data_IF_339538212232
#
_entry.id   IF_339538212232
#
_cell.length_a   1.000
_cell.length_b   1.000
_cell.length_c   1.000
_cell.angle_alpha   90.00
_cell.angle_beta   90.00
_cell.angle_gamma   90.00
#
_symmetry.space_group_name_H-M   'P 1'
#
loop_
_entity.id
_entity.type
_entity.pdbx_description
1 polymer ?
#
# COMPACT_ATOMS: atom_id res chain seq x y z
N UNK A 1 4.17 -18.74 15.91
CA UNK A 1 3.22 -18.28 14.85
C UNK A 1 3.51 -17.33 13.34
N UNK A 2 3.05 -17.93 12.94
CA UNK A 2 3.49 -16.91 11.46
C UNK A 2 2.80 -15.97 10.88
N UNK A 3 3.06 -14.92 10.59
CA UNK A 3 2.36 -13.74 9.96
C UNK A 3 2.75 -13.07 8.56
N UNK A 4 1.28 -13.05 8.13
CA UNK A 4 1.67 -11.94 6.54
C UNK A 4 1.21 -10.76 6.88
N UNK A 5 1.66 -9.63 5.92
CA UNK A 5 2.21 -8.64 6.54
C UNK A 5 1.52 -8.06 4.86
N UNK A 6 0.56 -7.11 4.85
CA UNK A 6 0.08 -6.26 3.52
C UNK A 6 0.30 -4.96 3.23
N UNK A 7 1.15 -4.60 1.90
CA UNK A 7 0.98 -2.83 1.86
C UNK A 7 -0.64 -3.13 1.73
N UNK A 8 -1.43 -1.56 1.48
CA UNK A 8 -2.76 -1.50 1.06
C UNK A 8 -2.83 -0.93 -0.04
N UNK A 9 -2.71 0.73 -0.88
CA UNK A 9 -2.76 1.07 -1.55
C UNK A 9 -1.96 0.33 -3.10
N UNK A 10 -2.72 -0.41 -4.07
CA UNK A 10 -2.08 -1.31 -5.15
C UNK A 10 -2.14 -2.76 -4.66
N UNK A 11 -2.19 -2.92 -3.74
CA UNK A 11 -2.17 -4.72 -2.96
C UNK A 11 -3.19 -5.26 -3.00
N UNK A 12 -3.91 -4.56 -1.50
CA UNK A 12 -5.77 -4.92 -0.96
C UNK A 12 -6.29 -4.02 -1.70
N UNK A 13 -6.40 -3.04 -2.30
CA UNK A 13 -6.85 -2.14 -2.59
C UNK A 13 -6.74 -1.25 -3.91
N UNK A 14 -7.27 -1.30 -4.84
CA UNK A 14 -7.39 -0.74 -5.78
C UNK A 14 -7.83 0.99 -6.07
N UNK A 15 -6.69 1.74 -5.12
CA UNK A 15 -7.39 3.17 -4.49
C UNK A 15 -6.95 4.40 -5.41
N UNK A 16 -6.16 3.97 -6.62
CA UNK A 16 -5.42 5.15 -7.50
C UNK A 16 -7.22 5.81 -7.90
N UNK A 17 -8.43 5.30 -8.19
CA UNK A 17 -9.08 6.15 -8.58
C UNK A 17 -9.78 7.17 -7.98
N UNK A 18 -9.62 7.08 -6.47
CA UNK A 18 -9.67 8.23 -5.37
C UNK A 18 -8.64 9.16 -5.52
N UNK A 19 -7.58 8.52 -5.17
CA UNK A 19 -6.47 9.60 -5.56
C UNK A 19 -6.39 10.02 -6.51
N UNK A 20 -6.64 10.00 -7.65
CA UNK A 20 -6.86 10.72 -9.15
C UNK A 20 -7.99 11.78 -8.57
N UNK A 21 -9.39 11.06 -8.29
CA UNK A 21 -10.14 12.14 -7.48
C UNK A 21 -9.73 13.37 -7.40
N UNK A 22 -9.28 12.92 -6.20
CA UNK A 22 -8.52 14.26 -5.28
C UNK A 22 -7.63 15.28 -5.87
N UNK A 23 -6.47 14.52 -6.41
CA UNK A 23 -5.40 15.06 -7.47
C UNK A 23 -5.97 16.14 -8.10
N UNK A 24 -6.77 15.70 -9.17
CA UNK A 24 -7.71 16.39 -10.19
C UNK A 24 -8.44 17.41 -9.90
N UNK A 25 -9.08 17.27 -8.33
CA UNK A 25 -10.14 18.38 -7.89
C UNK A 25 -9.53 19.43 -7.21
N UNK A 26 -7.76 19.28 -6.83
CA UNK A 26 -6.90 20.17 -6.30
C UNK A 26 -6.36 20.90 -7.81
N UNK A 27 -5.92 20.74 -9.14
CA UNK A 27 -5.92 21.08 -10.02
C UNK A 27 -6.71 22.03 -10.97
N UNK A 28 -7.90 21.29 -10.71
CA UNK A 28 -9.43 21.85 -11.68
C UNK A 28 -9.26 23.76 -10.07
N UNK A 29 -9.01 23.31 -9.09
CA UNK A 29 -8.94 24.68 -8.05
C UNK A 29 -7.55 25.69 -8.01
N UNK A 30 -6.54 24.90 -9.02
CA UNK A 30 -5.93 25.97 -9.41
C UNK A 30 -6.08 26.15 -10.98
N UNK A 31 -6.67 26.16 -11.71
CA UNK A 31 -6.98 26.16 -13.12
C UNK A 31 -5.99 25.54 -14.11
N UNK A 32 -5.80 24.17 -13.64
CA UNK A 32 -5.44 23.34 -14.36
C UNK A 32 -5.69 22.41 -14.67
N UNK A 33 -5.58 21.50 -16.04
CA UNK A 33 -5.96 20.27 -16.11
C UNK A 33 -5.93 18.99 -15.79
N UNK A 34 -6.80 18.42 -15.59
CA UNK A 34 -7.10 16.79 -15.32
C UNK A 34 -5.43 16.18 -15.57
N UNK A 35 -5.17 14.80 -14.83
CA UNK A 35 -3.92 14.17 -15.12
C UNK A 35 -4.81 12.92 -15.52
N UNK A 36 -4.46 12.21 -16.30
CA UNK A 36 -4.88 10.84 -16.58
C UNK A 36 -4.44 9.97 -15.09
N UNK A 37 -5.13 8.37 -15.19
CA UNK A 37 -5.05 7.79 -14.02
C UNK A 37 -3.29 7.18 -14.34
N UNK A 38 -3.03 6.65 -15.59
CA UNK A 38 -1.98 6.10 -15.87
C UNK A 38 -0.45 7.00 -15.04
N UNK A 39 -0.66 8.69 -15.58
CA UNK A 39 0.42 9.28 -14.80
C UNK A 39 0.15 9.28 -13.36
N UNK A 40 -1.19 8.98 -12.59
CA UNK A 40 -0.83 9.61 -10.83
C UNK A 40 -0.69 8.02 -10.86
N UNK A 41 -1.02 7.23 -11.19
CA UNK A 41 -0.56 5.71 -10.34
C UNK A 41 0.67 5.73 -10.66
N UNK A 42 1.92 6.91 -11.68
CA UNK A 42 3.25 6.39 -11.69
C UNK A 42 4.01 7.08 -10.42
N UNK A 43 2.61 8.15 -9.98
CA UNK A 43 3.54 8.74 -8.66
C UNK A 43 2.94 8.28 -7.07
N UNK A 44 2.64 7.35 -7.04
CA UNK A 44 1.84 6.26 -5.96
C UNK A 44 3.00 5.32 -5.47
N UNK A 45 3.28 5.18 -4.30
CA UNK A 45 3.73 4.30 -3.26
C UNK A 45 4.90 5.09 -2.19
N UNK A 46 5.11 6.21 -2.84
CA UNK A 46 6.11 6.85 -1.32
C UNK A 46 5.16 8.27 -0.36
N UNK A 47 3.84 7.63 -0.52
CA UNK A 47 2.85 8.33 0.03
C UNK A 47 2.03 10.24 -0.02
N UNK A 48 1.75 10.35 0.25
CA UNK A 48 0.85 11.51 -0.14
C UNK A 48 1.81 12.80 -0.50
N UNK A 49 2.15 13.17 0.44
CA UNK A 49 3.28 14.33 0.52
C UNK A 49 4.28 14.22 -1.06
N UNK A 50 5.08 13.26 -1.00
CA UNK A 50 5.73 12.75 -2.62
C UNK A 50 5.24 13.00 -3.89
N UNK A 51 3.75 11.95 -3.89
CA UNK A 51 2.91 11.83 -4.99
C UNK A 51 2.71 13.47 -5.39
N UNK A 52 2.25 14.52 -4.18
CA UNK A 52 1.74 16.03 -4.16
C UNK A 52 3.33 16.61 -5.30
N UNK A 53 4.78 16.07 -4.83
CA UNK A 53 5.71 16.57 -5.29
C UNK A 53 5.84 16.36 -6.61
N UNK A 54 5.28 15.24 -7.13
CA UNK A 54 5.40 14.54 -8.47
C UNK A 54 4.07 15.46 -9.26
N UNK A 55 3.23 15.78 -8.73
CA UNK A 55 2.09 16.06 -9.33
C UNK A 55 2.38 17.71 -9.67
N UNK A 56 2.79 18.27 -8.81
CA UNK A 56 3.58 20.24 -9.15
C UNK A 56 4.71 19.92 -10.12
N UNK A 57 5.57 18.91 -9.74
CA UNK A 57 6.46 19.33 -11.23
C UNK A 57 6.18 18.74 -12.84
N UNK A 58 4.99 17.90 -12.60
CA UNK A 58 4.22 17.30 -14.23
C UNK A 58 3.75 18.27 -14.15
N UNK A 59 3.04 19.17 -13.84
CA UNK A 59 2.37 20.35 -13.90
C UNK A 59 2.82 21.69 -14.08
N UNK A 60 4.12 21.72 -13.80
CA UNK A 60 5.00 23.00 -13.71
C UNK A 60 4.45 23.72 -12.77
N UNK A 61 4.38 23.68 -11.50
CA UNK A 61 3.99 24.25 -10.68
C UNK A 61 4.85 24.75 -9.67
N UNK A 62 5.21 25.72 -9.11
CA UNK A 62 6.27 25.71 -8.44
C UNK A 62 6.19 25.16 -6.69
N UNK A 63 7.23 24.60 -6.52
CA UNK A 63 7.59 23.73 -5.35
C UNK A 63 7.34 24.42 -4.23
N UNK A 64 7.31 25.70 -3.67
CA UNK A 64 7.08 26.29 -2.76
C UNK A 64 5.59 26.23 -2.31
N UNK A 65 5.06 26.20 -3.36
CA UNK A 65 3.40 25.86 -3.27
C UNK A 65 3.31 24.36 -2.29
N UNK A 66 4.10 23.18 -2.65
CA UNK A 66 4.41 22.03 -1.87
C UNK A 66 2.73 21.54 -0.68
N UNK A 67 3.57 22.27 0.61
CA UNK A 67 2.74 22.40 1.70
C UNK A 67 1.67 22.36 1.45
N UNK A 68 1.10 23.76 1.21
CA UNK A 68 -0.37 24.09 1.12
C UNK A 68 -1.17 23.49 0.32
N UNK A 69 -0.53 22.91 -1.18
CA UNK A 69 -1.30 21.90 -2.04
C UNK A 69 -1.15 20.75 -1.68
N UNK A 70 -0.27 19.88 -0.58
CA UNK A 70 -0.48 18.87 -0.11
C UNK A 70 -1.73 18.65 1.09
N UNK A 71 -2.12 19.44 2.01
CA UNK A 71 -2.77 19.62 3.07
C UNK A 71 -4.06 19.74 1.95
N UNK A 72 -3.96 20.31 0.80
CA UNK A 72 -5.34 20.17 0.26
C UNK A 72 -5.90 19.32 -0.26
N UNK A 73 -5.02 18.64 -1.00
CA UNK A 73 -5.07 17.18 -1.26
C UNK A 73 -5.11 16.19 -0.50
N UNK A 74 -4.77 16.07 0.73
CA UNK A 74 -5.16 15.21 1.49
C UNK A 74 -6.73 15.96 2.09
N UNK A 75 -6.75 16.74 2.35
CA UNK A 75 -8.85 17.03 2.91
C UNK A 75 -9.12 16.65 1.95
N UNK A 76 -8.69 16.94 0.39
CA UNK A 76 -9.86 16.41 -0.22
C UNK A 76 -10.13 14.92 -0.26
N UNK A 77 -8.68 14.02 -0.29
CA UNK A 77 -9.01 12.81 -0.14
C UNK A 77 -9.58 12.19 1.00
N UNK A 78 -9.34 12.87 1.78
CA UNK A 78 -10.05 12.38 3.29
C UNK A 78 -11.35 12.58 3.39
N UNK A 79 -11.96 13.60 2.95
CA UNK A 79 -13.49 13.58 2.36
C UNK A 79 -14.32 12.13 1.95
N UNK A 80 -13.52 11.43 1.28
CA UNK A 80 -14.32 10.13 0.61
C UNK A 80 -13.15 9.48 -0.17
N UNK A 81 -12.36 8.85 0.73
CA UNK A 81 -11.50 7.95 0.77
C UNK A 81 -11.42 7.21 -0.21
N UNK A 82 -12.70 6.41 -0.48
CA UNK A 82 -13.28 4.80 -0.72
C UNK A 82 -14.45 5.02 -1.80
N UNK A 83 -14.42 6.29 -2.12
CA UNK A 83 -15.73 6.22 -2.88
C UNK A 83 -15.54 5.70 -4.57
N UNK A 84 -14.33 5.33 -4.87
CA UNK A 84 -14.06 4.82 -6.04
C UNK A 84 -13.47 3.58 -6.05
N UNK A 85 -13.01 3.70 -5.02
CA UNK A 85 -11.88 2.45 -4.24
C UNK A 85 -12.64 1.35 -4.43
N UNK A 86 -11.99 0.02 -4.66
CA UNK A 86 -12.20 -1.37 -4.31
C UNK A 86 -11.30 -1.99 -3.40
N UNK A 87 -11.45 -3.50 -2.69
CA UNK A 87 -10.34 -4.75 -3.17
C UNK A 87 -10.56 -5.10 -4.59
N UNK A 88 -8.96 -5.60 -4.53
CA UNK A 88 -8.67 -6.60 -5.58
C UNK A 88 -9.42 -7.71 -5.78
N UNK A 89 -9.71 -8.47 -6.54
CA UNK A 89 -10.76 -9.70 -6.68
C UNK A 89 -9.95 -10.63 -5.93
N UNK A 90 -10.74 -11.48 -5.26
CA UNK A 90 -10.24 -12.23 -4.14
C UNK A 90 -9.12 -12.07 -3.00
N UNK A 91 -9.19 -10.56 -2.58
CA UNK A 91 -8.67 -10.31 -1.07
C UNK A 91 -9.80 -10.91 -0.44
N UNK A 92 -10.82 -10.66 0.07
CA UNK A 92 -11.58 -10.84 0.75
C UNK A 92 -11.84 -12.49 1.22
N UNK A 93 -11.55 -13.35 -0.06
CA UNK A 93 -11.90 -14.70 0.04
C UNK A 93 -10.22 -15.72 0.50
N UNK A 94 -8.92 -14.06 0.43
CA UNK A 94 -7.89 -14.67 0.41
C UNK A 94 -7.77 -14.80 1.80
N UNK A 95 -8.49 -13.31 2.62
CA UNK A 95 -7.63 -13.25 3.77
C UNK A 95 -8.78 -14.08 5.04
N UNK A 96 -10.02 -14.72 4.78
CA UNK A 96 -11.08 -15.16 4.82
C UNK A 96 -10.13 -16.84 5.42
N UNK A 97 -9.54 -17.16 4.10
CA UNK A 97 -8.33 -18.83 4.33
C UNK A 97 -7.60 -18.37 5.08
N UNK A 98 -6.46 -17.57 5.09
CA UNK A 98 -5.37 -17.24 6.26
C UNK A 98 -5.95 -16.93 7.44
N UNK A 99 -7.09 -16.02 7.78
CA UNK A 99 -7.53 -16.22 9.34
C UNK A 99 -7.71 -17.48 9.56
N UNK A 100 -8.75 -18.45 9.20
CA UNK A 100 -8.89 -19.55 9.11
C UNK A 100 -8.10 -20.82 9.29
N UNK A 101 -6.48 -20.43 8.93
CA UNK A 101 -5.16 -21.44 9.21
C UNK A 101 -4.95 -20.71 10.04
N UNK A 102 -5.29 -19.80 10.94
CA UNK A 102 -4.34 -19.18 12.00
C UNK A 102 -2.95 -18.03 11.97
N UNK A 103 -3.50 -17.81 10.65
CA UNK A 103 -2.02 -16.69 10.47
C UNK A 103 -2.64 -15.54 10.68
N UNK A 104 -1.78 -14.58 11.57
CA UNK A 104 -2.18 -13.28 12.30
C UNK A 104 -1.50 -12.49 10.78
N UNK A 105 -2.41 -11.37 10.81
CA UNK A 105 -2.61 -10.39 9.83
C UNK A 105 -2.17 -9.33 9.78
N UNK A 106 -1.28 -8.23 9.35
CA UNK A 106 -1.02 -6.94 9.66
C UNK A 106 -0.60 -6.32 8.48
N UNK A 107 -1.35 -4.36 8.45
CA UNK A 107 -0.80 -3.68 7.58
C UNK A 107 0.70 -2.78 7.79
N UNK A 108 1.37 -2.91 6.79
CA UNK A 108 2.27 -1.98 6.83
C UNK A 108 2.37 -1.07 5.65
N UNK A 109 1.92 0.07 5.50
CA UNK A 109 1.63 1.51 4.50
C UNK A 109 2.33 2.53 4.55
N UNK A 110 2.74 2.95 3.30
CA UNK A 110 2.99 4.70 3.09
C UNK A 110 1.54 5.68 3.36
N UNK A 111 0.22 4.98 3.25
CA UNK A 111 -0.44 5.97 3.59
C UNK A 111 -0.63 6.27 5.46
N UNK A 112 -0.90 7.53 5.59
CA UNK A 112 -1.29 7.60 6.80
C UNK A 112 -2.10 6.28 7.42
N UNK A 113 -2.15 6.22 8.83
CA UNK A 113 -2.83 5.35 9.60
C UNK A 113 -4.31 5.24 9.77
N UNK A 114 -4.82 7.36 9.79
CA UNK A 114 -6.14 6.83 9.96
C UNK A 114 -6.71 7.01 8.53
N UNK A 115 -6.02 7.39 7.53
CA UNK A 115 -6.97 6.97 6.27
C UNK A 115 -7.07 5.84 5.92
N UNK A 116 -5.68 4.87 6.43
CA UNK A 116 -5.78 3.39 6.10
C UNK A 116 -6.85 2.68 6.67
N UNK A 117 -7.26 3.13 8.18
CA UNK A 117 -8.00 2.60 8.92
C UNK A 117 -9.41 2.79 8.90
N UNK A 118 -9.67 3.80 8.13
CA UNK A 118 -10.79 4.67 7.29
C UNK A 118 -11.20 3.75 5.92
N UNK A 119 -10.26 3.14 4.97
CA UNK A 119 -10.41 1.96 4.01
C UNK A 119 -10.81 0.70 4.63
N UNK A 120 -10.14 0.50 5.75
CA UNK A 120 -10.43 -1.10 6.09
C UNK A 120 -11.51 -1.19 6.72
N UNK A 121 -12.14 -0.01 7.51
CA UNK A 121 -13.61 -0.03 7.99
C UNK A 121 -14.62 -0.19 6.68
N UNK A 122 -14.45 0.94 5.61
CA UNK A 122 -15.61 0.85 4.71
C UNK A 122 -15.69 -0.49 4.01
N UNK A 123 -14.29 -1.28 4.05
CA UNK A 123 -14.43 -2.39 3.29
C UNK A 123 -15.01 -3.71 4.31
N UNK A 124 -15.21 -3.45 5.55
CA UNK A 124 -14.96 -4.74 6.68
C UNK A 124 -13.85 -5.72 6.54
N UNK A 125 -12.70 -4.87 6.21
CA UNK A 125 -11.48 -5.84 6.11
C UNK A 125 -10.64 -5.32 7.54
N UNK A 126 -11.29 -4.60 8.65
CA UNK A 126 -10.53 -4.67 9.70
C UNK A 126 -10.34 -5.30 10.48
N UNK A 127 -11.60 -6.61 10.72
CA UNK A 127 -11.92 -7.66 11.35
C UNK A 127 -10.47 -8.60 11.42
N UNK A 128 -9.63 -8.36 9.94
CA UNK A 128 -8.41 -9.26 9.72
C UNK A 128 -7.70 -8.96 10.25
N UNK A 129 -6.83 -7.64 10.41
CA UNK A 129 -5.95 -6.94 10.86
C UNK A 129 -5.69 -6.80 12.57
N UNK A 130 -5.25 -7.80 12.97
CA UNK A 130 -4.37 -7.05 14.21
C UNK A 130 -3.38 -5.53 14.89
N UNK A 131 -2.53 -5.46 13.84
CA UNK A 131 -1.80 -4.50 13.91
C UNK A 131 -1.63 -3.44 12.36
N UNK A 132 -2.05 -2.39 12.29
CA UNK A 132 -2.06 -0.99 11.19
C UNK A 132 -1.28 -0.48 11.31
N UNK A 133 0.00 -0.54 10.50
CA UNK A 133 1.05 1.14 10.81
C UNK A 133 0.84 1.33 9.48
N UNK A 134 1.01 2.56 9.57
CA UNK A 134 0.48 3.99 8.46
C UNK A 134 1.90 4.41 8.43
N UNK A 135 2.21 5.64 7.66
CA UNK A 135 3.24 6.12 7.19
C UNK A 135 3.43 7.02 7.74
N UNK A 136 3.06 7.09 9.07
CA UNK A 136 2.65 8.21 10.11
C UNK A 136 3.07 7.71 11.30
N UNK A 137 2.83 6.16 11.67
CA UNK A 137 2.91 5.63 13.03
C UNK A 137 4.29 5.50 13.87
N UNK A 138 5.34 5.83 13.16
CA UNK A 138 6.56 6.17 13.33
C UNK A 138 7.66 6.87 12.75
N UNK A 139 8.40 7.42 13.32
CA UNK A 139 9.65 8.25 12.46
C UNK A 139 10.35 8.62 11.10
N UNK A 140 9.86 7.51 10.79
CA UNK A 140 10.49 6.61 9.07
C UNK A 140 9.45 5.83 8.61
N UNK A 141 9.36 5.63 7.08
CA UNK A 141 8.37 4.72 6.62
C UNK A 141 8.90 3.99 5.94
N UNK A 142 8.61 3.20 4.84
CA UNK A 142 8.67 2.23 3.98
C UNK A 142 9.52 3.36 2.72
N UNK A 143 11.13 2.87 2.30
CA UNK A 143 11.33 1.49 2.20
C UNK A 143 12.03 1.59 3.56
N UNK A 144 12.61 2.28 4.78
CA UNK A 144 12.87 1.98 5.96
C UNK A 144 12.54 0.40 6.55
N UNK A 145 13.13 -0.13 7.23
CA UNK A 145 13.00 -1.56 7.39
C UNK A 145 11.85 -1.40 8.58
N UNK A 146 12.23 -0.68 9.59
CA UNK A 146 11.81 -0.41 10.61
C UNK A 146 10.15 -0.40 10.95
N UNK A 147 9.26 -0.03 10.22
CA UNK A 147 7.58 -0.08 9.93
C UNK A 147 7.64 -1.82 9.74
N UNK A 148 8.03 -2.36 8.89
CA UNK A 148 7.72 -3.75 8.77
C UNK A 148 8.17 -4.86 9.90
N UNK A 149 9.16 -4.44 10.48
CA UNK A 149 9.94 -5.18 11.38
C UNK A 149 9.21 -4.99 13.13
N UNK A 150 8.47 -3.97 12.96
CA UNK A 150 7.02 -3.18 13.98
C UNK A 150 5.96 -4.14 14.13
N UNK A 151 5.60 -4.29 12.67
CA UNK A 151 4.55 -5.48 12.30
C UNK A 151 4.84 -6.79 13.11
N UNK A 152 5.88 -7.05 12.39
CA UNK A 152 6.51 -8.29 13.16
C UNK A 152 6.07 -8.81 14.56
N UNK A 153 6.68 -7.64 15.18
CA UNK A 153 7.22 -7.44 16.82
C UNK A 153 5.98 -7.59 17.56
N UNK A 154 4.98 -6.38 16.79
CA UNK A 154 3.86 -6.64 17.36
C UNK A 154 2.91 -7.56 17.28
N UNK A 155 3.05 -8.36 16.06
CA UNK A 155 2.56 -9.62 16.14
C UNK A 155 2.91 -10.92 16.89
N UNK A 156 4.20 -10.62 17.65
CA UNK A 156 5.07 -11.90 17.91
C UNK A 156 4.93 -12.82 16.97
N UNK A 157 5.17 -12.69 15.38
CA UNK A 157 5.56 -13.53 15.07
C UNK A 157 7.09 -14.25 14.88
N UNK A 158 7.39 -15.71 14.90
CA UNK A 158 8.25 -16.49 15.07
C UNK A 158 9.40 -16.01 13.11
N UNK A 159 8.12 -16.46 12.17
CA UNK A 159 8.31 -15.83 10.21
C UNK A 159 7.05 -15.06 10.02
N UNK A 160 7.55 -14.12 9.31
CA UNK A 160 6.61 -13.45 8.41
C UNK A 160 6.79 -13.85 6.91
N UNK A 161 6.01 -13.33 6.06
CA UNK A 161 6.11 -12.81 4.62
C UNK A 161 5.39 -11.22 4.60
N UNK A 162 6.08 -10.47 3.82
CA UNK A 162 5.56 -9.12 3.31
C UNK A 162 5.09 -9.40 1.79
N UNK A 163 3.62 -8.88 1.84
CA UNK A 163 3.31 -8.79 0.08
C UNK A 163 2.69 -7.30 0.25
N UNK A 164 3.60 -7.22 -1.02
CA UNK A 164 3.16 -6.20 -1.75
C UNK A 164 3.34 -5.65 -3.14
N UNK A 165 2.94 -4.38 -4.15
CA UNK A 165 2.94 -4.34 -5.26
C UNK A 165 3.82 -3.29 -6.14
N UNK A 166 4.92 -2.72 -5.13
CA UNK A 166 6.07 -1.38 -5.60
C UNK A 166 7.23 -1.54 -5.16
N UNK A 167 8.34 -1.02 -5.84
CA UNK A 167 9.68 -1.19 -5.65
C UNK A 167 9.70 -0.57 -4.28
N UNK A 168 9.07 0.00 -3.35
CA UNK A 168 9.52 0.44 -2.41
C UNK A 168 8.69 -0.85 -1.25
N UNK A 169 8.29 -1.87 -1.35
CA UNK A 169 7.92 -2.96 -0.49
C UNK A 169 9.21 -3.97 -0.71
N UNK A 170 9.13 -4.33 -1.92
CA UNK A 170 10.53 -5.28 -2.24
C UNK A 170 11.58 -4.80 -1.67
N UNK A 171 12.47 -3.45 -1.23
CA UNK A 171 13.42 -2.74 -0.68
C UNK A 171 13.49 -2.60 0.43
N UNK A 172 11.69 -2.65 0.78
CA UNK A 172 11.49 -2.87 2.72
C UNK A 172 11.65 -4.25 3.14
N UNK A 173 11.16 -4.93 2.54
CA UNK A 173 11.36 -6.30 2.56
C UNK A 173 12.85 -6.92 2.50
N UNK A 174 13.45 -6.47 1.78
CA UNK A 174 15.14 -7.12 1.81
C UNK A 174 15.63 -6.23 2.77
N UNK A 175 15.19 -5.12 3.21
CA UNK A 175 16.53 -4.63 4.43
C UNK A 175 15.59 -5.05 5.92
N UNK A 176 14.83 -5.59 5.93
CA UNK A 176 14.20 -6.30 6.67
C UNK A 176 14.44 -7.83 7.04
N UNK A 177 15.19 -8.00 5.86
CA UNK A 177 15.47 -9.75 5.34
C UNK A 177 14.24 -10.43 5.89
N UNK A 178 12.60 -9.76 5.41
CA UNK A 178 11.70 -10.96 5.22
C UNK A 178 11.32 -11.70 3.74
N UNK A 179 10.94 -12.48 3.71
CA UNK A 179 10.57 -12.88 2.01
C UNK A 179 9.53 -12.22 1.63
N UNK A 180 9.56 -11.78 -0.15
CA UNK A 180 8.57 -10.75 -0.33
C UNK A 180 7.92 -11.53 -1.10
N UNK A 181 6.51 -11.51 -1.37
CA UNK A 181 5.35 -11.24 -2.60
C UNK A 181 5.47 -10.28 -2.96
N UNK A 182 5.39 -10.74 -4.92
CA UNK A 182 5.13 -9.59 -5.57
C UNK A 182 4.06 -9.74 -6.28
N UNK A 183 2.92 -8.60 -5.66
CA UNK A 183 1.25 -8.84 -6.55
C UNK A 183 1.62 -7.94 -7.71
N UNK A 184 1.40 -8.45 -9.08
CA UNK A 184 1.79 -8.08 -10.70
C UNK A 184 0.76 -7.17 -11.08
N UNK A 185 -0.51 -7.00 -10.43
CA UNK A 185 -1.95 -5.78 -10.42
C UNK A 185 -1.41 -4.65 -9.81
N UNK A 186 -0.65 -4.66 -9.20
CA UNK A 186 -0.60 -3.23 -8.65
C UNK A 186 0.30 -2.07 -9.24
N UNK A 187 0.63 -1.45 -8.55
CA UNK A 187 0.81 0.12 -9.27
C UNK A 187 3.07 0.39 -9.49
N UNK A 188 3.41 -0.79 -9.76
CA UNK A 188 4.66 -0.70 -9.64
C UNK A 188 5.69 0.42 -10.98
N UNK A 189 6.38 1.13 -10.52
CA UNK A 189 7.16 1.70 -11.63
C UNK A 189 7.98 1.49 -12.02
N UNK A 190 8.39 0.09 -11.42
CA UNK A 190 9.57 -0.82 -11.83
C UNK A 190 9.76 -2.01 -12.68
N UNK A 191 10.69 -2.07 -13.45
CA UNK A 191 10.72 -3.01 -14.69
C UNK A 191 10.30 -4.44 -13.73
N UNK A 192 9.71 -5.07 -14.45
CA UNK A 192 9.42 -6.71 -14.27
C UNK A 192 11.27 -7.52 -13.76
N UNK A 193 11.91 -7.20 -14.14
CA UNK A 193 13.42 -7.95 -14.07
C UNK A 193 13.82 -7.44 -12.35
N UNK A 194 13.13 -5.86 -11.83
CA UNK A 194 13.69 -5.50 -10.67
C UNK A 194 12.86 -7.04 -9.47
N UNK A 195 12.17 -7.40 -10.01
CA UNK A 195 11.60 -8.16 -8.66
C UNK A 195 11.66 -10.07 -9.12
N UNK A 196 13.00 -10.18 -10.33
CA UNK A 196 13.42 -11.18 -10.25
C UNK A 196 13.35 -12.50 -9.46
N UNK A 197 13.78 -12.08 -8.02
CA UNK A 197 14.32 -12.50 -6.73
C UNK A 197 12.92 -12.49 -5.85
N UNK A 198 12.11 -12.65 -6.30
CA UNK A 198 10.59 -12.38 -5.14
C UNK A 198 9.59 -13.70 -5.70
N UNK A 199 8.97 -14.12 -4.89
CA UNK A 199 7.49 -15.18 -5.51
C UNK A 199 6.41 -14.03 -5.68
N UNK A 200 5.99 -14.87 -7.10
CA UNK A 200 4.84 -13.84 -8.06
C UNK A 200 3.42 -14.27 -7.94
N UNK A 201 2.38 -13.31 -7.44
CA UNK A 201 1.15 -13.49 -7.99
C UNK A 201 0.51 -12.62 -8.47
N UNK A 202 -0.58 -13.33 -9.26
CA UNK A 202 -1.25 -12.46 -10.41
C UNK A 202 -2.08 -12.43 -9.90
N UNK A 203 -2.92 -13.64 -9.07
CA UNK A 203 -4.81 -13.39 -8.11
C UNK A 203 -4.37 -14.11 -6.81
N UNK A 204 -5.13 -13.20 -6.18
CA UNK A 204 -5.02 -13.65 -4.74
C UNK A 204 -5.49 -15.19 -4.00
N UNK A 205 -6.01 -15.54 -4.76
CA UNK A 205 -6.16 -17.54 -4.76
C UNK A 205 -4.90 -18.11 -4.66
N UNK A 206 -3.79 -17.49 -5.03
CA UNK A 206 -2.61 -18.49 -5.19
C UNK A 206 -2.03 -17.91 -3.64
N UNK A 207 -2.21 -16.66 -3.16
CA UNK A 207 -1.26 -16.95 -1.57
C UNK A 207 -1.52 -17.60 -0.62
N UNK A 208 -2.63 -18.21 -0.69
CA UNK A 208 -2.75 -19.08 0.63
C UNK A 208 -1.80 -20.50 0.65
N UNK A 209 -1.38 -21.17 -0.53
CA UNK A 209 -0.70 -22.34 -0.79
C UNK A 209 0.36 -21.98 -1.14
N UNK A 210 1.10 -20.92 -1.16
CA UNK A 210 1.87 -20.17 -1.77
C UNK A 210 2.84 -19.98 -0.23
N UNK A 211 1.83 -19.10 0.79
CA UNK A 211 2.38 -18.57 2.35
C UNK A 211 2.54 -20.16 2.92
N UNK A 212 1.58 -21.28 2.95
CA UNK A 212 2.14 -22.44 3.52
C UNK A 212 3.17 -23.07 3.23
N UNK A 213 3.44 -22.69 1.82
CA UNK A 213 4.70 -23.74 1.31
C UNK A 213 6.53 -22.83 1.88
N UNK A 214 6.12 -21.69 1.65
CA UNK A 214 6.82 -20.48 2.35
C UNK A 214 8.02 -20.61 3.60
N UNK A 215 6.31 -20.64 4.36
CA UNK A 215 6.20 -20.39 6.08
C UNK A 215 7.14 -22.18 6.88
N UNK A 216 6.62 -23.18 6.32
CA UNK A 216 7.07 -24.25 6.46
C UNK A 216 8.24 -24.77 5.92
N UNK A 217 8.88 -24.06 5.34
CA UNK A 217 10.41 -24.16 4.97
C UNK A 217 11.21 -23.69 6.19
N UNK A 218 11.66 -24.57 7.27
CA UNK A 218 13.03 -24.63 7.91
C UNK A 218 14.07 -23.42 7.82
#
# INVERSE_FOLDING_TARGET
MNALIFDLDGTLIDSAPDIQAAVNKMLAEEGIGPLDLATVISFIGNGMPKLVERVLHAVQLPQDRHSALYEKTLLLYNRAPSALSQPYEGVIEMLEILAAQGHRLAICTNKPAEPAQQILQDFNLERFFEVVVGGDSLPVKKPNPAPLQHCVARLGASAALYIGDSEVDYETAQQAQIPFIFFTGGYRNAAAAFFQNAHHIDQFSALPALADNLLKTP
#
